data_IF_639631004234
#
_entry.id   IF_639631004234
#
_cell.length_a   1.000
_cell.length_b   1.000
_cell.length_c   1.000
_cell.angle_alpha   90.00
_cell.angle_beta   90.00
_cell.angle_gamma   90.00
#
_symmetry.space_group_name_H-M   'P 1'
#
loop_
_entity.id
_entity.type
_entity.pdbx_description
1 polymer ?
#
# COMPACT_ATOMS: atom_id res chain seq x y z
N UNK A 1 -26.41 18.83 21.00
CA UNK A 1 -26.62 17.92 21.91
C UNK A 1 -27.15 18.96 23.34
N UNK A 2 -28.90 18.41 23.56
CA UNK A 2 -29.36 19.04 24.74
C UNK A 2 -29.23 18.35 25.96
N UNK A 3 -28.25 19.07 26.96
CA UNK A 3 -27.88 18.47 27.51
C UNK A 3 -28.45 19.26 29.10
N UNK A 4 -29.07 18.03 29.71
CA UNK A 4 -29.81 18.25 31.54
C UNK A 4 -28.59 19.20 31.95
N UNK A 5 -28.44 19.66 32.77
CA UNK A 5 -27.89 19.75 33.54
C UNK A 5 -27.03 19.06 34.74
N UNK A 6 -28.06 18.19 35.02
CA UNK A 6 -27.55 17.00 35.73
C UNK A 6 -27.17 15.44 34.90
N UNK A 7 -26.52 15.68 34.03
CA UNK A 7 -25.20 14.87 32.92
C UNK A 7 -26.99 13.45 32.47
N UNK A 8 -27.95 13.48 33.03
CA UNK A 8 -28.59 12.49 32.47
C UNK A 8 -29.37 12.87 30.74
N UNK A 9 -29.37 11.74 29.73
CA UNK A 9 -29.69 12.03 28.58
C UNK A 9 -31.19 12.63 28.38
N UNK A 10 -31.45 13.09 27.39
CA UNK A 10 -33.29 13.27 27.20
C UNK A 10 -34.02 12.07 27.32
N UNK A 11 -33.45 10.94 26.61
CA UNK A 11 -34.24 9.72 26.94
C UNK A 11 -34.41 9.25 28.28
N UNK A 12 -33.34 9.24 28.79
CA UNK A 12 -33.62 9.26 30.35
C UNK A 12 -34.74 9.99 30.66
N UNK A 13 -34.67 11.31 30.79
CA UNK A 13 -35.58 12.15 31.40
C UNK A 13 -36.83 12.07 30.63
N UNK A 14 -37.23 11.98 29.71
CA UNK A 14 -38.60 11.41 28.77
C UNK A 14 -39.07 10.39 29.27
N UNK A 15 -37.97 9.50 29.78
CA UNK A 15 -38.83 8.28 30.23
C UNK A 15 -39.34 7.99 31.83
N UNK A 16 -37.75 8.89 32.22
CA UNK A 16 -38.56 9.91 34.03
C UNK A 16 -39.84 10.11 33.91
N UNK A 17 -40.25 10.97 32.85
CA UNK A 17 -41.49 12.16 33.07
C UNK A 17 -42.41 11.00 32.73
N UNK A 18 -42.45 9.80 32.06
CA UNK A 18 -43.54 8.39 31.52
C UNK A 18 -43.80 7.78 33.17
N UNK A 19 -43.16 7.57 33.38
CA UNK A 19 -42.98 6.55 34.92
C UNK A 19 -43.46 7.40 35.87
N UNK A 20 -42.99 8.48 36.23
CA UNK A 20 -43.61 9.57 36.93
C UNK A 20 -45.13 9.76 36.90
N UNK A 21 -45.76 9.76 35.64
CA UNK A 21 -47.21 9.68 35.76
C UNK A 21 -47.82 8.58 35.79
N UNK A 22 -47.04 7.77 35.74
CA UNK A 22 -47.73 6.25 36.41
C UNK A 22 -47.84 5.60 37.54
N UNK A 23 -46.41 6.03 38.10
CA UNK A 23 -46.07 5.62 39.83
C UNK A 23 -46.57 6.80 40.93
N UNK A 24 -47.08 8.61 40.55
CA UNK A 24 -46.85 9.16 41.66
C UNK A 24 -48.51 9.18 42.29
N UNK A 25 -48.68 9.27 43.18
CA UNK A 25 -49.64 9.30 43.72
C UNK A 25 -50.57 10.57 43.78
N UNK A 26 -51.70 11.18 43.99
CA UNK A 26 -51.89 12.27 43.82
C UNK A 26 -51.65 13.33 42.61
N UNK A 27 -51.14 12.77 41.39
CA UNK A 27 -51.30 13.63 40.44
C UNK A 27 -52.78 13.65 39.65
N UNK A 28 -53.19 14.81 39.17
CA UNK A 28 -54.47 14.65 38.43
C UNK A 28 -54.29 14.76 36.72
N UNK A 29 -54.95 14.13 36.22
CA UNK A 29 -55.78 13.80 35.18
C UNK A 29 -54.42 15.32 34.17
N UNK A 30 -55.07 16.15 33.85
CA UNK A 30 -54.17 17.35 33.76
C UNK A 30 -52.63 17.56 33.62
N UNK A 31 -52.35 17.25 35.19
CA UNK A 31 -51.15 17.13 35.16
C UNK A 31 -50.24 15.88 34.93
N UNK A 32 -50.57 14.38 34.20
CA UNK A 32 -49.95 13.49 33.61
C UNK A 32 -50.39 14.14 32.23
N UNK A 33 -50.68 14.74 31.21
CA UNK A 33 -51.26 15.06 30.37
C UNK A 33 -50.55 15.87 29.85
N UNK A 34 -49.92 17.25 31.03
CA UNK A 34 -49.38 17.71 30.62
C UNK A 34 -47.68 17.34 30.73
N UNK A 35 -47.24 16.31 31.70
CA UNK A 35 -46.38 15.68 31.67
C UNK A 35 -45.60 14.78 30.42
N UNK A 36 -46.76 13.92 29.85
CA UNK A 36 -46.71 13.60 28.70
C UNK A 36 -46.37 14.30 27.70
N UNK A 37 -46.72 15.72 27.60
CA UNK A 37 -46.81 16.34 26.44
C UNK A 37 -45.55 17.13 26.29
N UNK A 38 -45.04 17.51 27.61
CA UNK A 38 -43.42 17.96 27.76
C UNK A 38 -42.67 16.96 27.54
N UNK A 39 -42.26 15.30 27.57
CA UNK A 39 -41.89 14.19 27.24
C UNK A 39 -41.66 14.38 25.88
N UNK A 40 -43.20 14.10 25.27
CA UNK A 40 -43.10 14.18 23.68
C UNK A 40 -42.21 15.32 23.06
N UNK A 41 -42.49 16.52 23.57
CA UNK A 41 -41.92 17.56 22.88
C UNK A 41 -39.81 17.66 23.31
N UNK A 42 -39.66 17.31 24.67
CA UNK A 42 -38.49 17.31 24.48
C UNK A 42 -37.47 16.23 23.84
N UNK A 43 -38.71 14.60 23.52
CA UNK A 43 -38.22 13.69 22.44
C UNK A 43 -37.87 14.22 21.17
N UNK A 44 -38.93 14.91 20.68
CA UNK A 44 -38.83 15.36 19.36
C UNK A 44 -37.68 16.76 19.28
N UNK A 45 -37.46 17.56 20.06
CA UNK A 45 -36.77 18.73 20.32
C UNK A 45 -35.03 17.67 19.97
N UNK A 46 -34.92 16.69 21.05
CA UNK A 46 -33.56 16.21 20.54
C UNK A 46 -33.79 15.23 19.36
N UNK A 47 -34.34 14.48 18.71
CA UNK A 47 -34.23 14.32 17.46
C UNK A 47 -34.28 14.90 16.41
N UNK A 48 -35.05 16.08 16.45
CA UNK A 48 -34.56 17.41 15.46
C UNK A 48 -33.02 17.70 15.49
N UNK A 49 -32.27 17.72 16.85
CA UNK A 49 -31.26 18.06 16.69
C UNK A 49 -30.27 17.20 16.19
N UNK A 50 -30.62 15.83 16.95
CA UNK A 50 -29.51 14.69 16.76
C UNK A 50 -29.99 14.85 14.66
N UNK A 51 -31.20 14.68 14.12
CA UNK A 51 -31.10 14.71 12.77
C UNK A 51 -30.21 16.04 11.89
N UNK A 52 -30.14 17.18 12.51
CA UNK A 52 -29.30 18.27 11.93
C UNK A 52 -27.52 17.77 11.89
N UNK A 53 -27.41 17.27 12.89
CA UNK A 53 -26.27 16.78 13.28
C UNK A 53 -25.68 15.67 12.25
N UNK A 54 -26.57 15.07 11.97
CA UNK A 54 -26.18 13.91 10.96
C UNK A 54 -26.27 14.64 9.93
N UNK A 55 -26.92 15.30 9.69
CA UNK A 55 -27.61 16.32 7.90
C UNK A 55 -26.20 17.32 7.86
N UNK A 56 -25.52 17.97 8.20
CA UNK A 56 -24.21 18.42 8.68
C UNK A 56 -22.91 17.79 8.62
N UNK A 57 -22.87 16.52 9.78
CA UNK A 57 -22.12 15.58 9.20
C UNK A 57 -21.66 14.63 7.78
N UNK A 58 -23.39 14.70 7.24
CA UNK A 58 -23.21 13.89 6.14
C UNK A 58 -22.59 14.91 4.94
N UNK A 59 -23.43 15.66 5.08
CA UNK A 59 -23.20 17.21 4.55
C UNK A 59 -21.49 17.62 4.05
N UNK A 60 -20.94 17.90 5.66
CA UNK A 60 -19.44 17.89 5.22
C UNK A 60 -18.60 16.14 4.77
N UNK A 61 -19.49 15.36 5.10
CA UNK A 61 -18.61 14.27 4.09
C UNK A 61 -18.75 14.16 2.65
N UNK A 62 -20.05 14.37 2.50
CA UNK A 62 -20.22 15.04 0.89
C UNK A 62 -19.36 16.02 0.13
N UNK A 63 -19.26 16.85 0.52
CA UNK A 63 -18.26 17.93 0.02
C UNK A 63 -16.83 17.69 0.25
N UNK A 64 -16.31 16.78 0.83
CA UNK A 64 -15.08 16.52 1.22
C UNK A 64 -14.86 15.19 -0.36
N UNK A 65 -15.66 14.63 0.01
CA UNK A 65 -15.59 13.21 -1.26
C UNK A 65 -16.06 13.91 -2.94
N UNK A 66 -16.32 14.96 -3.01
CA UNK A 66 -16.89 15.23 -3.87
C UNK A 66 -15.84 16.17 -4.63
N UNK A 67 -14.97 17.15 -3.40
CA UNK A 67 -13.85 17.84 -3.91
C UNK A 67 -12.35 16.73 -4.28
N UNK A 68 -12.44 15.44 -3.75
CA UNK A 68 -11.64 14.50 -4.34
C UNK A 68 -11.93 13.94 -5.39
N UNK A 69 -12.81 14.02 -5.92
CA UNK A 69 -12.93 13.28 -7.60
C UNK A 69 -13.33 14.43 -8.48
N UNK A 70 -13.20 15.24 -8.21
CA UNK A 70 -12.71 16.71 -8.69
C UNK A 70 -11.29 16.38 -9.02
N UNK A 71 -10.43 16.58 -7.71
CA UNK A 71 -8.82 16.64 -8.00
C UNK A 71 -8.14 15.19 -8.62
N UNK A 72 -8.90 14.12 -8.80
CA UNK A 72 -8.97 12.90 -9.53
C UNK A 72 -9.03 12.87 -11.26
N UNK A 73 -9.94 14.38 -11.89
CA UNK A 73 -10.15 14.34 -12.70
C UNK A 73 -9.24 14.69 -13.56
N UNK A 74 -7.99 15.82 -13.44
CA UNK A 74 -6.74 16.29 -13.58
C UNK A 74 -6.13 15.34 -13.74
N UNK A 75 -5.29 14.53 -13.05
CA UNK A 75 -4.38 13.23 -13.67
C UNK A 75 -4.94 12.43 -14.33
N UNK A 76 -6.50 12.10 -14.27
CA UNK A 76 -7.13 11.22 -16.13
C UNK A 76 -6.91 12.00 -17.22
N UNK A 77 -6.92 13.42 -17.08
CA UNK A 77 -7.19 14.24 -18.04
C UNK A 77 -5.71 14.41 -18.77
N UNK A 78 -4.35 13.99 -18.08
CA UNK A 78 -3.17 14.39 -18.22
C UNK A 78 -2.72 12.75 -19.21
N UNK A 79 -3.28 11.57 -18.50
CA UNK A 79 -3.13 10.12 -18.76
C UNK A 79 -3.48 10.28 -20.43
N UNK A 80 -4.58 10.80 -20.76
CA UNK A 80 -5.11 10.93 -22.56
C UNK A 80 -4.35 11.06 -23.65
N UNK A 81 -3.26 11.81 -23.70
CA UNK A 81 -2.56 11.64 -24.97
C UNK A 81 -1.18 10.79 -24.83
N UNK A 82 -0.89 10.24 -23.73
CA UNK A 82 0.34 8.63 -23.24
C UNK A 82 -0.85 7.74 -24.07
N UNK A 83 -1.94 7.27 -23.53
CA UNK A 83 -3.16 6.55 -24.12
C UNK A 83 -2.97 6.97 -25.76
N UNK A 84 -3.01 8.01 -26.12
CA UNK A 84 -3.30 8.52 -27.47
C UNK A 84 -2.24 7.79 -28.64
N UNK A 85 -0.63 8.23 -27.85
CA UNK A 85 0.65 7.63 -28.45
C UNK A 85 0.74 6.54 -27.85
N UNK A 86 0.24 5.51 -27.39
CA UNK A 86 0.48 4.09 -27.46
C UNK A 86 -0.31 3.23 -28.34
N UNK A 87 -1.97 4.11 -28.64
CA UNK A 87 -2.61 3.35 -29.57
C UNK A 87 -1.80 3.47 -30.82
N UNK A 88 -1.07 4.61 -31.21
CA UNK A 88 -0.83 5.18 -32.65
C UNK A 88 0.79 4.52 -32.46
N UNK A 89 1.26 4.04 -31.28
CA UNK A 89 2.56 3.45 -31.71
C UNK A 89 2.27 1.54 -31.84
N UNK A 90 1.15 1.53 -31.31
CA UNK A 90 0.64 0.10 -31.45
C UNK A 90 -0.02 -0.06 -33.22
N UNK A 91 -0.65 0.77 -33.71
CA UNK A 91 -0.74 1.09 -35.08
C UNK A 91 0.32 0.57 -35.93
N UNK A 92 1.69 1.40 -35.60
CA UNK A 92 2.64 1.53 -36.55
C UNK A 92 3.61 -0.45 -36.10
N UNK A 93 3.24 -0.41 -34.98
CA UNK A 93 3.78 -2.28 -34.56
C UNK A 93 3.55 -2.53 -35.59
N UNK A 94 1.81 -3.02 -35.57
CA UNK A 94 0.61 -3.60 -36.36
C UNK A 94 1.49 -3.53 -37.59
N UNK A 95 1.75 -2.33 -38.47
CA UNK A 95 1.80 -2.06 -40.00
C UNK A 95 3.27 -2.67 -39.97
N UNK A 96 4.17 -2.51 -39.34
CA UNK A 96 5.46 -3.41 -39.53
C UNK A 96 5.48 -4.38 -39.55
N UNK A 97 4.88 -5.48 -38.63
CA UNK A 97 4.42 -6.69 -38.20
C UNK A 97 4.21 -7.42 -39.79
N UNK A 98 3.10 -6.53 -40.49
CA UNK A 98 2.90 -6.97 -41.99
C UNK A 98 3.57 -6.61 -42.87
N UNK A 99 4.95 -5.73 -42.95
CA UNK A 99 5.69 -5.16 -43.93
C UNK A 99 6.69 -6.36 -43.72
N UNK A 100 7.33 -6.80 -42.39
CA UNK A 100 8.18 -8.06 -42.21
C UNK A 100 7.44 -9.34 -42.77
N UNK A 101 6.17 -9.64 -42.73
CA UNK A 101 5.66 -10.36 -43.31
C UNK A 101 5.39 -10.35 -45.12
N UNK A 102 5.29 -9.38 -45.62
CA UNK A 102 5.54 -9.00 -46.94
C UNK A 102 7.19 -9.45 -47.66
N UNK A 103 8.39 -8.72 -46.70
CA UNK A 103 9.62 -9.05 -46.95
C UNK A 103 10.20 -10.10 -46.74
N UNK A 104 9.18 -11.18 -46.06
CA UNK A 104 10.03 -12.48 -45.77
C UNK A 104 9.19 -13.23 -47.06
N UNK A 105 8.18 -13.15 -47.64
CA UNK A 105 7.76 -13.66 -48.77
C UNK A 105 8.13 -13.13 -49.73
N UNK A 106 8.56 -12.50 -50.06
CA UNK A 106 9.20 -11.93 -50.82
C UNK A 106 10.83 -12.32 -51.08
N UNK A 107 11.14 -12.38 -49.68
CA UNK A 107 12.95 -12.88 -49.98
C UNK A 107 13.04 -14.48 -49.61
N UNK A 108 11.06 -15.51 -49.20
CA UNK A 108 10.92 -16.52 -49.81
C UNK A 108 10.97 -17.24 -51.47
N UNK A 109 10.26 -15.83 -51.90
CA UNK A 109 10.45 -16.12 -53.98
C UNK A 109 11.97 -15.95 -54.22
N UNK A 110 12.99 -14.90 -53.60
CA UNK A 110 14.07 -14.69 -54.30
C UNK A 110 14.94 -15.91 -54.19
N UNK A 111 14.63 -16.83 -52.94
CA UNK A 111 15.44 -17.86 -52.61
C UNK A 111 14.93 -19.28 -53.43
N UNK A 112 13.86 -19.14 -54.36
CA UNK A 112 13.75 -20.10 -55.15
C UNK A 112 14.85 -20.30 -55.96
N UNK A 113 15.26 -19.43 -56.65
CA UNK A 113 16.05 -19.40 -58.08
C UNK A 113 17.50 -19.63 -58.00
N UNK A 114 18.37 -19.84 -56.54
CA UNK A 114 19.87 -20.13 -56.84
C UNK A 114 20.56 -21.44 -55.93
N UNK A 115 20.84 -22.28 -56.55
CA UNK A 115 21.93 -23.51 -56.05
C UNK A 115 22.81 -23.01 -54.83
N UNK A 116 23.57 -23.67 -54.54
CA UNK A 116 24.35 -23.18 -53.47
C UNK A 116 25.96 -22.82 -53.93
N UNK A 117 26.73 -22.43 -53.14
CA UNK A 117 27.92 -22.88 -52.02
C UNK A 117 28.29 -22.82 -50.98
N UNK A 118 28.64 -23.49 -50.08
CA UNK A 118 29.57 -23.20 -49.21
C UNK A 118 29.37 -22.64 -47.79
N UNK A 119 29.27 -23.56 -46.97
CA UNK A 119 29.19 -23.22 -45.26
C UNK A 119 30.71 -22.59 -44.54
N UNK A 120 30.80 -21.58 -44.13
CA UNK A 120 31.80 -21.66 -42.99
C UNK A 120 30.96 -21.03 -41.95
N UNK A 121 31.54 -21.37 -40.95
CA UNK A 121 31.22 -21.28 -39.66
C UNK A 121 31.41 -20.20 -38.97
N UNK A 122 30.78 -19.56 -38.75
CA UNK A 122 30.60 -17.88 -37.79
C UNK A 122 30.08 -18.53 -36.54
N UNK A 123 30.71 -18.49 -35.72
CA UNK A 123 30.43 -19.09 -33.90
C UNK A 123 29.40 -17.85 -33.86
N UNK A 124 28.11 -18.47 -33.42
CA UNK A 124 26.76 -18.03 -32.66
C UNK A 124 27.15 -17.40 -31.00
N UNK A 125 26.79 -16.14 -31.14
CA UNK A 125 27.22 -15.64 -29.93
C UNK A 125 25.87 -16.71 -29.09
N UNK A 126 25.52 -16.63 -28.02
CA UNK A 126 24.76 -16.73 -27.04
C UNK A 126 23.12 -16.06 -27.06
N UNK A 127 23.63 -14.75 -26.93
CA UNK A 127 22.66 -13.75 -27.26
C UNK A 127 21.92 -14.00 -28.06
N UNK A 128 21.82 -14.23 -29.19
CA UNK A 128 20.74 -14.83 -30.38
C UNK A 128 20.19 -15.92 -30.15
N UNK A 129 20.38 -16.81 -29.14
CA UNK A 129 19.74 -18.21 -29.11
C UNK A 129 18.94 -17.68 -27.94
N UNK A 130 18.91 -16.59 -26.83
CA UNK A 130 18.06 -16.61 -26.03
C UNK A 130 16.82 -15.58 -26.22
N UNK A 131 17.22 -14.83 -27.64
CA UNK A 131 16.19 -14.15 -28.48
C UNK A 131 15.68 -14.41 -29.05
N UNK A 132 15.57 -15.65 -29.72
CA UNK A 132 14.77 -16.30 -30.85
C UNK A 132 13.92 -17.10 -30.62
N UNK A 133 13.71 -17.54 -29.12
CA UNK A 133 12.68 -18.96 -29.11
C UNK A 133 12.19 -18.40 -27.48
N UNK A 134 11.64 -17.87 -26.80
CA UNK A 134 11.27 -17.49 -25.45
C UNK A 134 9.70 -16.63 -25.33
N UNK A 135 8.97 -17.08 -25.42
CA UNK A 135 7.75 -16.93 -24.26
C UNK A 135 8.67 -16.52 -22.75
N UNK A 136 7.92 -15.05 -22.24
CA UNK A 136 8.69 -14.62 -20.73
C UNK A 136 8.88 -15.54 -19.87
N UNK A 137 10.27 -16.07 -19.29
CA UNK A 137 10.22 -17.15 -18.55
C UNK A 137 9.56 -16.95 -17.48
N UNK A 138 8.41 -18.34 -16.97
CA UNK A 138 7.88 -18.13 -15.95
C UNK A 138 8.57 -17.68 -14.07
N UNK A 139 9.78 -17.64 -14.70
CA UNK A 139 10.66 -17.45 -13.16
C UNK A 139 10.82 -16.23 -12.74
N UNK A 140 10.86 -15.33 -13.89
CA UNK A 140 10.65 -13.52 -13.94
C UNK A 140 9.90 -13.23 -13.65
N UNK A 141 8.42 -13.49 -13.71
CA UNK A 141 7.59 -13.30 -13.30
C UNK A 141 6.89 -13.51 -12.19
N UNK A 142 7.12 -14.83 -11.50
CA UNK A 142 7.02 -15.02 -10.31
C UNK A 142 7.87 -13.89 -9.25
N UNK A 143 9.59 -13.84 -9.49
CA UNK A 143 10.48 -12.63 -9.11
C UNK A 143 9.47 -11.05 -8.63
N UNK A 144 9.27 -10.63 -9.69
CA UNK A 144 8.55 -9.24 -10.43
C UNK A 144 7.45 -9.44 -9.15
N UNK A 145 6.58 -9.95 -9.27
CA UNK A 145 5.34 -10.79 -8.17
C UNK A 145 5.90 -10.30 -7.22
N UNK A 146 7.13 -11.09 -6.63
CA UNK A 146 7.16 -10.97 -4.84
C UNK A 146 8.44 -9.86 -4.77
N UNK A 147 8.35 -9.01 -5.66
CA UNK A 147 9.39 -7.67 -5.21
C UNK A 147 8.31 -7.07 -5.42
N UNK A 148 7.42 -6.86 -6.00
CA UNK A 148 6.76 -5.84 -5.87
C UNK A 148 5.75 -6.01 -4.52
N UNK A 149 5.01 -7.80 -4.22
CA UNK A 149 4.33 -8.01 -2.77
C UNK A 149 5.80 -7.43 -1.61
N UNK A 150 6.68 -6.91 -1.58
CA UNK A 150 7.73 -7.03 -0.58
C UNK A 150 7.80 -5.26 -0.28
N UNK A 151 7.56 -5.10 -1.72
CA UNK A 151 7.58 -3.35 -1.44
C UNK A 151 6.48 -2.51 -0.71
N UNK A 152 4.92 -3.49 -0.62
CA UNK A 152 4.04 -3.04 0.44
C UNK A 152 4.17 -3.79 1.60
N UNK A 153 5.43 -4.74 1.71
CA UNK A 153 5.19 -5.04 3.02
C UNK A 153 6.37 -4.42 4.00
N UNK A 154 5.87 -3.85 5.45
CA UNK A 154 6.62 -3.19 6.62
C UNK A 154 6.58 -4.23 7.73
N UNK A 155 7.96 -4.71 8.12
CA UNK A 155 8.20 -4.89 8.83
C UNK A 155 8.48 -4.89 10.41
N UNK A 156 7.71 -5.01 11.39
CA UNK A 156 7.55 -4.62 13.29
C UNK A 156 8.97 -5.75 13.82
N UNK A 157 9.14 -5.22 14.40
CA UNK A 157 10.10 -6.24 15.00
C UNK A 157 10.04 -6.11 16.51
N UNK A 158 9.92 -7.07 17.33
CA UNK A 158 9.61 -6.30 19.17
C UNK A 158 11.01 -6.13 19.77
N UNK A 159 11.09 -5.55 20.55
CA UNK A 159 12.36 -5.31 21.49
C UNK A 159 12.42 -6.23 21.97
N UNK A 160 13.64 -6.97 22.29
CA UNK A 160 14.06 -7.80 23.05
C UNK A 160 13.21 -8.82 23.95
N UNK A 161 12.92 -9.68 24.01
CA UNK A 161 12.07 -10.57 24.90
C UNK A 161 10.44 -10.24 24.85
N UNK A 162 10.30 -9.51 23.97
CA UNK A 162 8.64 -9.05 23.47
C UNK A 162 7.76 -9.31 22.53
N UNK A 163 6.30 -9.23 22.49
CA UNK A 163 5.64 -10.07 21.65
C UNK A 163 4.56 -8.74 21.23
N UNK A 164 4.79 -8.82 19.59
CA UNK A 164 3.54 -7.58 19.16
C UNK A 164 2.02 -7.90 19.39
N UNK A 165 1.86 -8.91 19.80
CA UNK A 165 0.71 -9.65 19.55
C UNK A 165 0.42 -10.40 20.94
N UNK A 166 -1.10 -10.46 21.38
CA UNK A 166 -0.79 -11.49 22.47
C UNK A 166 -1.19 -12.53 21.51
N UNK A 167 -0.97 -14.31 22.38
CA UNK A 167 -1.29 -15.17 21.45
C UNK A 167 -3.09 -15.35 21.13
N UNK A 168 -3.86 -14.82 21.99
CA UNK A 168 -5.23 -14.81 21.83
C UNK A 168 -5.68 -13.45 21.00
N UNK A 169 -5.15 -12.71 20.70
CA UNK A 169 -5.58 -12.10 19.40
C UNK A 169 -5.05 -12.61 17.95
N UNK A 170 -6.82 -12.64 17.07
CA UNK A 170 -6.86 -12.69 15.61
C UNK A 170 -5.85 -11.85 14.40
N UNK A 171 -5.93 -12.30 13.41
CA UNK A 171 -5.46 -11.25 12.39
C UNK A 171 -6.22 -9.99 12.15
N UNK A 172 -7.67 -9.95 12.32
CA UNK A 172 -8.10 -8.64 12.75
C UNK A 172 -8.46 -7.65 13.83
N UNK A 173 -7.67 -8.66 14.98
CA UNK A 173 -7.41 -7.72 16.14
C UNK A 173 -6.62 -6.82 15.83
N UNK A 174 -5.18 -7.58 15.01
CA UNK A 174 -4.06 -7.04 15.34
C UNK A 174 -4.34 -5.63 13.89
N UNK A 175 -5.21 -6.26 12.87
CA UNK A 175 -5.37 -4.92 11.23
C UNK A 175 -5.83 -4.15 12.51
N UNK A 176 -6.67 -4.44 13.19
CA UNK A 176 -7.32 -3.02 13.75
C UNK A 176 -7.13 -2.38 14.74
N UNK A 177 -5.97 -2.68 15.23
CA UNK A 177 -4.83 -2.33 16.02
C UNK A 177 -3.83 -1.55 15.75
N UNK A 178 -3.02 -1.70 14.31
CA UNK A 178 -2.62 -1.14 13.54
C UNK A 178 -3.45 0.35 12.85
N UNK A 179 -4.81 -0.27 11.92
CA UNK A 179 -5.63 0.63 11.75
C UNK A 179 -5.85 2.07 12.56
N UNK A 180 -6.09 1.85 13.64
CA UNK A 180 -6.32 2.69 14.50
C UNK A 180 -4.89 4.01 14.68
N UNK A 181 -3.80 3.32 14.94
CA UNK A 181 -2.52 3.80 14.69
C UNK A 181 -2.24 4.69 13.35
N UNK A 182 -2.65 4.09 12.56
CA UNK A 182 -2.29 4.57 11.05
C UNK A 182 -3.42 6.09 11.18
N UNK A 183 -4.73 6.02 11.36
CA UNK A 183 -5.86 6.87 10.87
C UNK A 183 -4.96 7.68 12.02
N UNK A 184 -4.28 7.83 13.85
CA UNK A 184 -3.93 8.85 14.06
C UNK A 184 -2.80 9.54 13.79
N UNK A 185 -2.24 8.84 12.66
CA UNK A 185 -1.17 9.79 12.12
C UNK A 185 -1.45 10.43 11.18
N UNK A 186 -2.39 9.81 10.35
CA UNK A 186 -2.64 10.31 8.73
C UNK A 186 -2.71 11.81 8.73
N UNK A 187 -2.25 12.88 7.76
CA UNK A 187 -2.45 14.01 8.17
C UNK A 187 -2.97 14.42 6.28
N UNK A 188 -3.24 15.84 6.02
CA UNK A 188 -4.06 15.54 5.26
C UNK A 188 -3.14 15.69 4.13
N UNK A 189 -3.17 14.84 3.09
CA UNK A 189 -2.11 14.93 1.84
C UNK A 189 -1.39 13.54 1.81
N UNK A 190 -1.46 12.81 3.01
CA UNK A 190 -0.84 11.32 3.21
C UNK A 190 -1.64 10.20 2.46
N UNK A 191 -0.78 9.17 1.61
CA UNK A 191 -1.72 8.01 1.41
C UNK A 191 -2.81 7.26 1.87
N UNK A 192 -3.18 6.32 1.39
CA UNK A 192 -4.23 5.63 1.71
C UNK A 192 -3.37 4.51 3.01
N UNK A 193 -3.67 4.18 4.01
CA UNK A 193 -3.27 3.47 4.77
C UNK A 193 -3.94 2.26 4.78
N UNK A 194 -4.58 1.12 3.88
CA UNK A 194 -4.70 0.21 3.74
C UNK A 194 -4.33 -1.15 4.00
N UNK A 195 -4.54 -1.68 5.13
CA UNK A 195 -4.35 -3.43 5.50
C UNK A 195 -4.75 -4.24 4.72
N UNK A 196 -4.09 -4.82 4.02
CA UNK A 196 -4.34 -5.98 2.71
C UNK A 196 -4.24 -7.13 4.05
N UNK A 197 -3.22 -7.78 4.36
CA UNK A 197 -2.81 -8.57 5.16
C UNK A 197 -1.74 -8.01 6.21
N UNK A 198 -1.99 -9.09 7.51
CA UNK A 198 -1.10 -9.41 8.48
C UNK A 198 -0.93 -10.61 8.80
N UNK A 199 0.87 -10.99 9.07
CA UNK A 199 1.34 -12.18 9.21
C UNK A 199 2.07 -12.19 10.44
N UNK A 200 2.26 -13.08 10.77
CA UNK A 200 2.86 -13.54 12.41
C UNK A 200 3.89 -14.26 11.93
N UNK A 201 5.28 -13.95 13.04
CA UNK A 201 6.51 -14.52 12.60
C UNK A 201 6.79 -15.09 14.17
N UNK A 202 7.54 -15.89 13.83
CA UNK A 202 7.70 -16.93 15.50
C UNK A 202 8.49 -16.54 16.40
N UNK A 203 9.20 -15.04 15.81
CA UNK A 203 10.03 -14.58 16.90
C UNK A 203 9.41 -13.43 17.52
N UNK A 204 8.32 -13.81 17.02
CA UNK A 204 7.27 -12.47 17.91
C UNK A 204 6.88 -11.14 17.44
N UNK A 205 7.73 -11.18 16.00
CA UNK A 205 7.28 -10.11 14.70
C UNK A 205 6.15 -10.15 14.10
N UNK A 206 5.63 -8.92 13.32
CA UNK A 206 4.31 -8.59 12.62
C UNK A 206 5.19 -8.71 11.21
N UNK A 207 4.68 -9.17 9.57
CA UNK A 207 4.59 -8.23 8.78
C UNK A 207 3.37 -7.66 8.60
N UNK A 208 3.15 -6.34 8.12
CA UNK A 208 1.90 -5.34 7.68
C UNK A 208 2.35 -5.57 5.85
N UNK A 209 0.94 -6.08 5.19
CA UNK A 209 1.20 -6.09 3.66
C UNK A 209 -0.02 -4.94 3.56
N UNK A 210 0.32 -3.72 3.08
CA UNK A 210 -0.19 -2.58 2.52
C UNK A 210 -0.98 -3.29 1.39
N UNK A 211 -1.91 -1.82 1.12
CA UNK A 211 -3.11 -2.12 -0.75
C UNK A 211 -1.95 -1.42 -1.56
N UNK A 212 -0.82 -0.34 -1.39
CA UNK A 212 -0.07 0.57 -2.16
C UNK A 212 1.23 0.23 -1.53
N UNK A 213 2.24 0.27 -2.48
CA UNK A 213 3.50 0.77 -2.43
C UNK A 213 3.89 2.33 -2.25
N UNK A 214 3.03 3.06 -2.22
CA UNK A 214 3.00 4.68 -1.84
C UNK A 214 2.93 4.34 -0.30
N UNK A 215 1.79 3.79 0.25
CA UNK A 215 1.22 3.81 1.47
C UNK A 215 2.55 3.28 2.26
N UNK A 216 3.40 1.96 2.04
CA UNK A 216 4.91 1.48 2.35
C UNK A 216 6.13 2.55 2.32
N UNK A 217 6.11 3.42 1.91
CA UNK A 217 7.45 4.23 1.73
C UNK A 217 7.04 5.41 2.56
N UNK A 218 5.50 6.23 2.65
CA UNK A 218 5.59 7.33 3.75
C UNK A 218 5.36 6.08 4.84
N UNK A 219 4.85 5.31 4.95
CA UNK A 219 5.59 4.33 6.68
C UNK A 219 6.89 4.33 6.77
N UNK A 220 7.33 4.34 6.01
CA UNK A 220 8.79 4.08 6.09
C UNK A 220 9.87 5.24 6.26
N UNK A 221 9.29 6.41 5.84
CA UNK A 221 9.61 7.79 6.37
C UNK A 221 10.41 7.78 7.64
N UNK A 222 10.82 8.55 8.67
CA UNK A 222 11.63 8.53 9.69
C UNK A 222 10.54 9.10 10.38
N UNK A 223 10.05 10.32 10.20
CA UNK A 223 8.88 10.93 10.85
C UNK A 223 8.03 10.10 11.42
N UNK A 224 7.04 9.24 10.02
CA UNK A 224 6.30 8.61 9.85
C UNK A 224 6.02 7.10 11.00
N UNK A 225 7.63 6.82 10.85
CA UNK A 225 7.87 5.69 11.51
C UNK A 225 7.72 5.72 12.93
N UNK A 226 8.24 6.88 13.37
CA UNK A 226 8.66 7.17 14.75
C UNK A 226 7.37 7.60 15.39
N UNK A 227 6.58 8.63 14.70
CA UNK A 227 5.16 8.51 15.01
C UNK A 227 4.31 7.45 14.95
N UNK A 228 4.17 6.47 14.14
CA UNK A 228 3.52 5.10 14.46
C UNK A 228 3.96 4.51 15.64
N UNK A 229 4.98 4.36 15.88
CA UNK A 229 5.68 3.09 16.68
C UNK A 229 4.99 3.66 18.27
N UNK A 230 5.01 4.95 18.41
CA UNK A 230 4.67 6.39 19.61
C UNK A 230 3.27 5.83 19.83
N UNK A 231 2.66 5.84 18.34
CA UNK A 231 1.17 5.70 18.88
C UNK A 231 0.31 4.11 19.04
N UNK A 232 1.26 3.40 18.45
CA UNK A 232 1.27 1.77 18.52
C UNK A 232 1.25 1.37 20.45
N UNK A 233 2.00 2.47 21.28
CA UNK A 233 2.65 2.19 22.40
C UNK A 233 3.13 0.85 22.35
N UNK A 234 4.11 0.12 21.86
CA UNK A 234 4.15 -0.54 21.23
C UNK A 234 6.01 -1.23 21.70
N UNK A 235 6.62 -1.62 22.22
CA UNK A 235 8.06 -2.02 21.89
C UNK A 235 8.25 -2.37 20.77
N UNK A 236 8.02 -1.46 19.58
CA UNK A 236 8.55 -2.53 18.50
C UNK A 236 9.01 -1.37 17.72
N UNK A 237 10.47 -1.70 16.70
CA UNK A 237 11.12 -1.13 15.79
C UNK A 237 10.63 -1.41 14.15
N UNK A 238 10.19 -0.72 13.29
CA UNK A 238 10.18 -0.89 11.94
C UNK A 238 11.32 -0.96 11.45
N UNK A 239 11.71 -2.50 10.97
CA UNK A 239 13.02 -2.51 10.18
C UNK A 239 13.04 -2.19 8.51
N UNK A 240 14.03 -1.47 8.61
CA UNK A 240 14.33 -1.16 7.06
C UNK A 240 14.51 -2.37 6.21
N UNK A 241 13.58 -3.05 5.28
CA UNK A 241 13.62 -4.22 4.28
C UNK A 241 14.56 -3.38 3.34
N UNK A 242 15.90 -4.78 3.66
CA UNK A 242 17.06 -4.73 2.91
C UNK A 242 17.03 -5.50 1.32
N UNK A 243 17.23 -5.32 0.34
CA UNK A 243 17.33 -6.43 -0.89
C UNK A 243 18.94 -6.51 -0.90
N UNK A 244 18.88 -8.03 -0.99
CA UNK A 244 20.31 -8.91 -1.72
C UNK A 244 20.40 -8.80 -3.35
N UNK A 245 21.12 -7.65 -3.71
CA UNK A 245 21.89 -7.61 -5.10
C UNK A 245 22.50 -8.76 -5.65
N UNK A 246 22.30 -9.58 -6.55
CA UNK A 246 23.68 -10.26 -7.17
C UNK A 246 24.08 -9.42 -8.21
N UNK A 247 25.22 -9.03 -8.23
CA UNK A 247 26.23 -8.32 -9.08
C UNK A 247 26.90 -9.16 -9.98
N UNK A 248 26.92 -9.59 -11.15
CA UNK A 248 27.76 -10.35 -12.05
C UNK A 248 28.92 -9.20 -12.30
N UNK A 249 30.00 -10.20 -12.85
CA UNK A 249 31.20 -9.79 -13.26
C UNK A 249 32.09 -8.89 -12.43
N UNK A 250 31.69 -8.89 -11.67
CA UNK A 250 33.03 -8.17 -10.12
C UNK A 250 34.24 -8.41 -10.52
N UNK A 251 35.37 -7.96 -10.78
CA UNK A 251 36.91 -8.11 -10.40
C UNK A 251 36.95 -8.86 -8.92
N UNK A 252 37.60 -10.15 -9.12
CA UNK A 252 38.16 -10.59 -7.90
C UNK A 252 39.41 -9.96 -7.11
N UNK A 253 39.78 -8.75 -7.93
CA UNK A 253 40.46 -7.65 -7.15
C UNK A 253 39.44 -6.49 -6.19
N UNK A 254 38.52 -6.54 -6.12
CA UNK A 254 37.61 -5.61 -5.56
C UNK A 254 37.37 -5.84 -4.45
N UNK A 255 38.15 -4.55 -3.39
CA UNK A 255 37.96 -4.69 -2.25
C UNK A 255 36.68 -4.51 -1.47
N UNK A 256 35.65 -5.36 -1.80
CA UNK A 256 34.32 -5.48 -1.47
C UNK A 256 34.23 -5.68 -0.28
N UNK A 257 34.99 -6.07 1.09
CA UNK A 257 35.23 -5.70 1.90
C UNK A 257 35.91 -4.74 2.67
N UNK A 258 36.17 -3.47 2.08
CA UNK A 258 36.32 -2.08 2.11
C UNK A 258 35.39 -1.24 2.28
N UNK A 259 34.81 -0.88 3.42
CA UNK A 259 33.47 0.38 3.16
C UNK A 259 34.11 1.45 2.82
N UNK A 260 35.37 1.88 2.21
CA UNK A 260 35.50 2.92 1.50
C UNK A 260 35.08 2.82 0.00
N UNK A 261 35.81 1.56 0.17
CA UNK A 261 35.40 1.16 -1.63
C UNK A 261 34.09 1.08 -2.00
N UNK A 262 33.15 0.36 -1.07
CA UNK A 262 31.73 0.87 -1.24
C UNK A 262 31.42 1.82 -1.03
N UNK A 263 31.20 2.92 -0.43
CA UNK A 263 31.02 4.67 -0.71
C UNK A 263 31.48 5.17 -1.58
N UNK A 264 32.60 4.65 -2.41
CA UNK A 264 33.21 5.12 -3.80
C UNK A 264 32.21 4.50 -4.68
N UNK A 265 31.59 3.62 -4.86
CA UNK A 265 30.60 2.80 -5.57
C UNK A 265 29.37 3.76 -5.60
N UNK A 266 28.99 3.38 -4.58
CA UNK A 266 27.59 4.34 -4.01
C UNK A 266 27.23 5.59 -4.68
N UNK A 267 29.08 6.51 -4.85
CA UNK A 267 28.81 7.71 -5.55
C UNK A 267 29.31 8.10 -6.98
N UNK A 268 29.65 7.13 -7.17
CA UNK A 268 30.01 6.90 -8.45
C UNK A 268 28.34 5.85 -9.45
N UNK A 269 27.32 5.84 -9.01
CA UNK A 269 26.67 4.82 -9.24
C UNK A 269 25.59 5.94 -8.75
N UNK A 270 25.83 7.68 -8.33
CA UNK A 270 24.91 8.13 -7.72
C UNK A 270 23.70 7.82 -6.72
N UNK A 271 24.03 6.83 -5.72
CA UNK A 271 23.52 6.07 -4.66
C UNK A 271 23.65 6.78 -3.37
N UNK A 272 22.26 7.05 -2.73
CA UNK A 272 23.05 7.74 -1.61
C UNK A 272 24.06 7.07 -0.14
N UNK A 273 24.82 7.76 0.22
CA UNK A 273 25.38 7.33 0.78
C UNK A 273 25.34 6.23 2.42
N UNK A 274 25.44 4.89 2.44
CA UNK A 274 24.68 4.04 3.01
C UNK A 274 24.05 2.78 2.40
N UNK A 275 23.32 3.06 1.13
CA UNK A 275 22.86 2.10 0.74
C UNK A 275 23.45 0.90 0.26
N UNK A 276 24.53 0.75 0.70
CA UNK A 276 24.91 -0.18 0.51
C UNK A 276 25.57 -0.75 1.85
N UNK A 277 24.90 -1.70 2.27
CA UNK A 277 25.26 -2.09 3.53
C UNK A 277 26.58 -3.04 4.22
N UNK A 278 26.55 -4.36 3.26
CA UNK A 278 27.62 -5.18 3.02
C UNK A 278 27.23 -5.67 1.60
N UNK A 279 28.75 -6.01 1.26
CA UNK A 279 29.18 -6.71 0.09
C UNK A 279 29.85 -8.41 0.76
N UNK A 280 29.00 -9.30 -0.31
CA UNK A 280 29.78 -10.52 -0.07
C UNK A 280 29.80 -11.17 -1.43
N UNK A 281 30.94 -12.11 -1.39
CA UNK A 281 31.06 -13.09 -3.02
C UNK A 281 30.44 -14.19 -2.51
N UNK A 282 29.43 -14.48 -3.27
CA UNK A 282 29.11 -15.52 -3.35
C UNK A 282 29.53 -17.24 -2.96
N UNK A 283 31.09 -17.01 -3.73
CA UNK A 283 31.84 -18.06 -3.11
C UNK A 283 32.97 -17.29 -2.68
N UNK A 284 33.12 -18.52 -1.54
CA UNK A 284 34.54 -18.12 -1.03
C UNK A 284 35.64 -18.09 -1.15
N UNK A 285 36.97 -17.44 -1.10
CA UNK A 285 38.08 -16.91 -1.65
C UNK A 285 38.62 -18.81 -2.17
N UNK A 286 38.52 -19.72 -1.33
CA UNK A 286 39.03 -21.15 -1.92
C UNK A 286 37.89 -22.27 -2.78
N UNK A 287 36.64 -21.53 -3.35
CA UNK A 287 36.34 -21.92 -3.76
C UNK A 287 35.69 -21.34 -5.62
N UNK A 288 36.93 -20.28 -5.63
CA UNK A 288 36.96 -18.91 -6.85
C UNK A 288 38.34 -19.55 -7.78
N UNK A 289 37.20 -20.50 -8.04
CA UNK A 289 38.02 -21.62 -9.55
C UNK A 289 38.40 -20.47 -10.65
#
# INVERSE_FOLDING_TARGET
MLIPASGASIEDLTTALFESTLNTPGVTLLQRDMLRAIAILLGQADHELKAKTIAETVGFHMIGTIERFEKAIDPIAALTPQIALMVSASETLKANAESFTQLRNTMAEVAATQTPPDQTNKARSYSSIVQQNSPIPIPVSAALTRAATKERQILFEPTTGETLYEPKDNSIDIARKFKKAFDAVQIDGSPDLQIKATTRLRNGGLIIELTTTEAANWIRQIANRTKIINTLELPATIKECRFSVIVPFLSVSSSIDNADWLRAVEKENEMPTGSIETANWIKPKNRRS
#
